data_IF_962796798723
#
_entry.id   IF_962796798723
#
_cell.length_a   1.000
_cell.length_b   1.000
_cell.length_c   1.000
_cell.angle_alpha   90.00
_cell.angle_beta   90.00
_cell.angle_gamma   90.00
#
_symmetry.space_group_name_H-M   'P 1'
#
loop_
_entity.id
_entity.type
_entity.pdbx_description
1 polymer ?
#
# COMPACT_ATOMS: atom_id res chain seq x y z
N UNK A 1 18.86 3.13 -9.86
CA UNK A 1 17.90 1.94 -9.60
C UNK A 1 17.29 2.50 -8.01
N UNK A 2 16.17 2.23 -7.64
CA UNK A 2 15.27 2.76 -6.22
C UNK A 2 16.38 1.98 -5.23
N UNK A 3 15.94 2.60 -4.00
CA UNK A 3 16.24 1.86 -2.88
C UNK A 3 15.42 1.94 -1.37
N UNK A 4 15.53 0.91 -0.74
CA UNK A 4 14.96 0.94 0.21
C UNK A 4 14.66 2.38 1.20
N UNK A 5 15.83 3.03 1.49
CA UNK A 5 16.02 4.35 1.29
C UNK A 5 15.25 5.52 0.83
N UNK A 6 14.42 5.13 -0.41
CA UNK A 6 14.11 6.11 -1.23
C UNK A 6 12.33 5.64 -1.23
N UNK A 7 12.44 4.76 -0.22
CA UNK A 7 10.63 4.11 -0.34
C UNK A 7 9.83 5.45 0.40
N UNK A 8 8.68 6.06 -0.24
CA UNK A 8 7.79 6.61 0.54
C UNK A 8 7.09 5.92 1.92
N UNK A 9 7.16 6.73 2.84
CA UNK A 9 6.51 6.70 3.85
C UNK A 9 7.79 5.52 4.73
N UNK A 10 9.15 4.93 3.77
CA UNK A 10 9.96 4.17 4.48
C UNK A 10 9.45 2.82 4.89
N UNK A 11 10.65 2.66 5.47
CA UNK A 11 10.02 0.99 5.66
C UNK A 11 9.38 0.61 7.11
N UNK A 12 9.03 -0.28 7.63
CA UNK A 12 8.35 0.25 8.56
C UNK A 12 8.15 -1.02 9.83
N UNK A 13 7.90 -2.33 9.17
CA UNK A 13 7.91 -3.72 9.42
C UNK A 13 8.22 -4.78 8.38
N UNK A 14 8.52 -6.06 9.28
CA UNK A 14 9.04 -7.05 8.65
C UNK A 14 8.34 -7.88 8.49
N UNK A 15 8.40 -8.62 7.94
CA UNK A 15 7.43 -10.40 7.60
C UNK A 15 8.12 -11.31 7.51
N UNK A 16 8.61 -12.02 8.84
CA UNK A 16 9.07 -13.32 8.73
C UNK A 16 8.13 -14.95 8.67
N UNK A 17 8.20 -15.39 7.21
CA UNK A 17 7.11 -16.29 6.85
C UNK A 17 7.98 -17.11 6.15
N UNK A 18 7.67 -18.53 6.39
CA UNK A 18 8.26 -19.95 5.37
C UNK A 18 8.04 -19.77 3.81
N UNK A 19 6.82 -18.73 3.73
CA UNK A 19 6.37 -18.31 1.90
C UNK A 19 6.29 -17.29 1.29
N UNK A 20 6.86 -17.06 0.22
CA UNK A 20 6.61 -16.09 -0.18
C UNK A 20 5.50 -15.46 -0.84
N UNK A 21 5.46 -13.66 -0.57
CA UNK A 21 3.91 -13.44 -0.90
C UNK A 21 4.12 -13.46 -2.51
N UNK A 22 2.55 -13.49 -2.67
CA UNK A 22 2.89 -13.31 -4.18
C UNK A 22 2.00 -12.38 -4.60
N UNK A 23 0.49 -12.37 -4.21
CA UNK A 23 -0.86 -11.32 -4.49
C UNK A 23 -0.57 -10.75 -3.31
N UNK A 24 -0.45 -11.18 -1.93
CA UNK A 24 -1.19 -11.02 -0.38
C UNK A 24 0.08 -11.67 0.55
N UNK A 25 -0.44 -11.11 1.98
CA UNK A 25 0.02 -11.39 2.72
C UNK A 25 -0.89 -11.74 3.92
N UNK A 26 -0.84 -12.61 4.37
CA UNK A 26 -1.55 -13.21 5.51
C UNK A 26 -1.08 -13.25 6.67
N UNK A 27 -1.71 -13.47 7.96
CA UNK A 27 -1.66 -13.77 9.39
C UNK A 27 -2.46 -14.77 9.81
N UNK A 28 -2.26 -15.45 11.00
CA UNK A 28 -3.28 -16.20 11.39
C UNK A 28 -3.85 -15.32 13.06
N UNK A 29 -4.82 -15.43 13.14
CA UNK A 29 -5.82 -14.54 14.05
C UNK A 29 -5.01 -15.16 15.27
N UNK A 30 -4.72 -15.07 16.52
CA UNK A 30 -4.52 -15.23 17.79
C UNK A 30 -5.27 -15.17 18.83
N UNK A 31 -6.23 -16.37 19.14
CA UNK A 31 -7.46 -16.09 20.40
C UNK A 31 -8.45 -17.09 20.40
N UNK A 32 -9.78 -16.85 20.80
CA UNK A 32 -11.08 -17.52 20.41
C UNK A 32 -12.02 -16.63 20.26
N UNK A 33 -12.88 -16.34 19.16
CA UNK A 33 -14.54 -15.81 19.37
C UNK A 33 -14.13 -14.42 18.53
N UNK A 34 -15.13 -13.79 18.18
CA UNK A 34 -15.37 -13.07 16.84
C UNK A 34 -14.20 -11.55 16.79
N UNK A 35 -13.73 -11.47 18.13
CA UNK A 35 -12.88 -10.65 17.86
C UNK A 35 -11.63 -10.95 17.48
N UNK A 36 -11.09 -11.67 17.65
CA UNK A 36 -9.90 -12.38 16.91
C UNK A 36 -9.25 -12.00 15.64
N UNK A 37 -10.23 -11.92 14.58
CA UNK A 37 -9.61 -11.24 13.59
C UNK A 37 -9.66 -9.82 13.62
N UNK A 38 -10.68 -8.50 13.95
CA UNK A 38 -10.66 -7.46 14.12
C UNK A 38 -9.03 -7.01 14.54
N UNK A 39 -8.73 -8.10 15.79
CA UNK A 39 -7.66 -7.79 16.55
C UNK A 39 -6.15 -7.85 16.10
N UNK A 40 -6.39 -8.87 15.01
CA UNK A 40 -5.40 -9.32 14.32
C UNK A 40 -5.44 -7.93 13.02
N UNK A 41 -6.39 -8.02 12.37
CA UNK A 41 -6.08 -6.64 11.79
C UNK A 41 -5.62 -5.23 12.18
N UNK A 42 -6.22 -4.74 13.30
CA UNK A 42 -5.77 -3.65 14.13
C UNK A 42 -4.18 -3.86 14.29
N UNK A 43 -3.98 -4.95 14.77
CA UNK A 43 -2.16 -4.84 14.90
C UNK A 43 -1.32 -4.77 14.09
N UNK A 44 -1.52 -5.54 12.93
CA UNK A 44 -0.90 -5.62 11.53
C UNK A 44 -0.75 -3.67 10.72
N UNK A 45 -2.42 -3.24 11.17
CA UNK A 45 -2.39 -1.96 10.44
C UNK A 45 -1.36 -0.96 11.61
N UNK A 46 -1.55 -1.05 12.50
CA UNK A 46 -0.93 -0.46 13.40
C UNK A 46 0.66 -0.72 13.14
N UNK A 47 0.99 -2.21 12.47
CA UNK A 47 2.66 -2.20 13.00
C UNK A 47 2.87 -2.11 11.09
N UNK A 48 2.64 -2.23 10.35
CA UNK A 48 2.75 -1.11 8.67
C UNK A 48 2.85 0.37 9.10
N UNK A 49 1.80 0.44 9.37
CA UNK A 49 1.56 2.21 9.56
C UNK A 49 1.63 3.14 7.84
N UNK A 50 1.07 2.32 7.50
CA UNK A 50 1.02 3.14 5.67
C UNK A 50 2.49 2.85 5.22
N UNK A 51 3.53 2.28 5.98
CA UNK A 51 4.48 1.97 5.13
C UNK A 51 4.98 1.45 4.59
N UNK A 52 6.51 0.67 4.25
CA UNK A 52 6.27 -0.65 3.61
C UNK A 52 7.29 -1.96 4.36
N UNK A 53 6.56 -3.22 4.04
CA UNK A 53 7.16 -4.22 4.77
C UNK A 53 8.27 -4.90 4.09
N UNK A 54 9.18 -5.44 4.74
CA UNK A 54 10.01 -6.23 4.18
C UNK A 54 9.68 -7.72 4.63
N UNK A 55 10.12 -8.17 3.33
CA UNK A 55 9.78 -9.97 3.52
C UNK A 55 10.54 -10.82 3.37
N UNK A 56 11.42 -11.89 4.65
CA UNK A 56 12.30 -12.53 4.26
C UNK A 56 11.35 -13.73 4.99
N UNK A 57 12.44 -14.70 3.89
CA UNK A 57 12.20 -16.12 4.07
C UNK A 57 12.99 -17.15 5.44
N UNK A 58 12.21 -17.67 6.21
CA UNK A 58 13.08 -18.10 7.59
C UNK A 58 13.77 -19.45 6.77
N UNK A 59 14.74 -19.67 7.78
CA UNK A 59 15.50 -21.10 7.53
C UNK A 59 15.11 -22.06 7.83
N UNK A 60 13.66 -22.14 8.46
CA UNK A 60 12.87 -23.46 8.99
C UNK A 60 11.86 -23.54 8.03
N UNK A 61 11.09 -24.56 7.46
CA UNK A 61 10.11 -24.53 7.09
C UNK A 61 9.31 -25.87 7.44
N UNK A 62 7.72 -25.68 7.80
CA UNK A 62 6.97 -26.75 8.66
C UNK A 62 6.77 -27.73 7.44
N UNK A 63 6.19 -29.11 8.25
CA UNK A 63 5.34 -30.04 7.47
C UNK A 63 4.07 -29.61 7.49
N UNK A 64 3.43 -30.24 6.05
CA UNK A 64 2.10 -29.58 6.07
C UNK A 64 1.30 -31.21 7.16
N UNK A 65 -0.11 -31.12 7.14
CA UNK A 65 -0.87 -32.60 7.79
C UNK A 65 -0.59 -33.35 6.89
N UNK A 66 -1.00 -34.40 7.56
CA UNK A 66 -0.73 -36.03 7.48
C UNK A 66 -1.85 -36.10 6.14
N UNK A 67 -1.43 -36.77 5.09
CA UNK A 67 -1.56 -36.83 3.42
C UNK A 67 -1.00 -35.85 2.37
N UNK A 68 -0.86 -34.87 3.07
CA UNK A 68 -0.44 -33.99 2.20
C UNK A 68 1.20 -33.61 1.74
N UNK A 69 2.15 -34.47 2.18
CA UNK A 69 3.68 -35.03 2.34
C UNK A 69 3.77 -34.71 0.33
N UNK A 70 3.55 -35.73 -0.22
CA UNK A 70 3.44 -35.41 -1.64
C UNK A 70 2.66 -34.76 -2.60
N UNK A 71 2.01 -34.25 -2.11
CA UNK A 71 0.75 -32.44 -2.54
C UNK A 71 1.76 -31.95 -3.25
N UNK A 72 1.52 -32.10 -5.20
CA UNK A 72 2.31 -30.93 -5.74
C UNK A 72 2.60 -29.80 -5.48
N UNK A 73 1.53 -29.00 -4.82
CA UNK A 73 1.38 -27.62 -4.59
C UNK A 73 2.82 -27.63 -3.21
N UNK A 74 2.70 -28.00 -2.34
CA UNK A 74 3.74 -28.79 -1.16
C UNK A 74 4.73 -28.89 -1.37
N UNK A 75 5.26 -30.13 -2.70
CA UNK A 75 7.01 -30.11 -3.11
C UNK A 75 7.13 -29.27 -3.59
N UNK A 76 6.59 -28.48 -4.61
CA UNK A 76 6.98 -27.04 -5.48
C UNK A 76 7.33 -26.45 -4.56
N UNK A 77 6.47 -25.75 -3.43
CA UNK A 77 6.19 -24.65 -2.76
C UNK A 77 8.36 -25.46 -1.72
N UNK A 78 8.39 -26.24 -1.41
CA UNK A 78 9.60 -26.41 -0.20
C UNK A 78 10.37 -26.56 -1.45
N UNK A 79 10.68 -26.56 -2.80
CA UNK A 79 11.64 -26.43 -3.61
C UNK A 79 12.12 -25.57 -3.71
N UNK A 80 11.06 -24.34 -3.96
CA UNK A 80 11.21 -22.46 -3.85
C UNK A 80 11.73 -22.30 -2.07
N UNK A 81 11.54 -23.21 -1.06
CA UNK A 81 11.40 -22.13 0.22
C UNK A 81 13.42 -22.86 0.18
N UNK A 82 13.80 -23.77 -0.85
CA UNK A 82 15.20 -24.31 -0.15
C UNK A 82 16.19 -23.09 -1.40
N UNK A 83 15.84 -22.32 -1.76
CA UNK A 83 16.33 -21.37 -2.90
C UNK A 83 16.02 -20.43 -1.61
N UNK A 84 15.27 -19.75 -1.22
CA UNK A 84 15.25 -18.61 -0.95
C UNK A 84 15.16 -18.39 0.72
N UNK A 85 15.28 -19.28 1.83
CA UNK A 85 15.61 -19.37 3.32
C UNK A 85 17.05 -18.68 3.66
N UNK A 86 16.53 -18.31 4.64
CA UNK A 86 17.28 -16.68 5.39
C UNK A 86 17.61 -15.73 4.26
N UNK A 87 17.03 -15.54 3.29
CA UNK A 87 17.14 -14.04 2.40
C UNK A 87 15.74 -13.22 2.55
N UNK A 88 16.45 -12.19 2.14
CA UNK A 88 15.49 -10.94 2.48
C UNK A 88 15.21 -11.01 0.40
N UNK A 89 13.93 -11.04 0.25
CA UNK A 89 13.43 -10.82 -1.10
C UNK A 89 12.50 -10.08 -1.60
N UNK A 90 11.47 -9.36 -0.90
CA UNK A 90 11.11 -8.06 -1.72
C UNK A 90 10.65 -7.40 -0.24
N UNK A 91 9.50 -6.12 -0.80
CA UNK A 91 9.12 -5.22 -0.05
C UNK A 91 8.48 -4.78 -0.51
N UNK A 92 6.89 -4.92 0.15
CA UNK A 92 5.71 -4.76 0.22
C UNK A 92 4.90 -3.35 0.70
N UNK A 93 3.83 -2.89 -0.25
CA UNK A 93 3.08 -2.10 0.38
C UNK A 93 1.82 -2.39 -0.03
N UNK A 94 0.91 -3.03 1.63
CA UNK A 94 0.18 -3.61 1.89
C UNK A 94 -1.31 -2.65 1.71
N UNK A 95 -2.62 -3.28 1.22
CA UNK A 95 -3.94 -2.52 1.70
C UNK A 95 -3.91 -2.42 2.73
N UNK A 96 -4.62 -0.99 3.44
CA UNK A 96 -4.85 -0.69 4.99
C UNK A 96 -5.36 -1.67 4.97
N UNK A 97 -6.71 -2.31 4.75
CA UNK A 97 -7.19 -3.35 5.71
C UNK A 97 -7.19 -4.38 4.40
N UNK A 98 -7.51 -5.86 5.94
CA UNK A 98 -7.50 -6.82 5.46
C UNK A 98 -8.91 -7.50 4.17
N UNK A 99 -8.81 -8.74 3.65
CA UNK A 99 -9.54 -9.13 3.25
C UNK A 99 -9.84 -11.04 3.42
N UNK A 100 -10.49 -11.43 3.37
CA UNK A 100 -10.96 -12.73 3.54
C UNK A 100 -10.28 -13.50 2.47
N UNK A 101 -9.11 -14.19 3.00
CA UNK A 101 -8.61 -14.93 1.89
C UNK A 101 -9.13 -15.81 1.13
N UNK A 102 -10.52 -16.51 1.47
CA UNK A 102 -10.87 -16.81 0.21
C UNK A 102 -11.31 -16.64 -0.70
N UNK A 103 -11.59 -15.00 -0.64
CA UNK A 103 -12.22 -13.83 -1.82
C UNK A 103 -10.91 -13.59 -2.44
N UNK A 104 -9.53 -13.96 -2.14
CA UNK A 104 -8.35 -13.30 -2.82
C UNK A 104 -8.38 -14.54 -4.05
N UNK A 105 -8.46 -16.08 -3.00
CA UNK A 105 -7.54 -17.16 -4.24
C UNK A 105 -8.27 -17.96 -4.70
N UNK A 106 -10.43 -17.91 -3.64
CA UNK A 106 -11.08 -18.99 -4.40
C UNK A 106 -11.21 -20.06 -3.57
N UNK A 107 -12.75 -20.09 -3.35
CA UNK A 107 -12.85 -20.77 -2.57
C UNK A 107 -11.99 -22.42 -2.43
N UNK A 108 -11.84 -23.34 -3.61
CA UNK A 108 -10.99 -24.72 -3.62
C UNK A 108 -9.75 -24.92 -3.35
N UNK A 109 -9.18 -23.04 -3.90
CA UNK A 109 -7.65 -22.97 -3.19
C UNK A 109 -7.62 -22.45 -1.70
N UNK A 110 -8.44 -21.77 -1.17
CA UNK A 110 -8.41 -21.90 0.28
C UNK A 110 -8.59 -23.01 1.00
N UNK A 111 -9.68 -23.98 0.89
CA UNK A 111 -10.06 -25.07 0.93
C UNK A 111 -8.90 -26.12 1.05
N UNK A 112 -7.91 -26.59 0.25
CA UNK A 112 -6.30 -26.72 -0.03
C UNK A 112 -5.63 -26.22 0.93
N UNK A 113 -5.65 -25.03 0.87
CA UNK A 113 -4.59 -24.22 1.86
C UNK A 113 -5.15 -24.70 3.46
N UNK A 114 -6.05 -24.69 3.72
CA UNK A 114 -6.89 -25.18 4.79
C UNK A 114 -6.29 -26.21 5.80
N UNK A 115 -6.81 -27.43 3.97
CA UNK A 115 -6.34 -28.63 4.72
C UNK A 115 -4.73 -28.98 5.33
N UNK A 116 -4.23 -28.69 4.41
CA UNK A 116 -3.35 -28.78 4.06
C UNK A 116 -2.10 -27.96 5.66
N UNK A 117 -2.25 -27.18 5.93
CA UNK A 117 -1.82 -26.20 7.14
C UNK A 117 -1.85 -25.53 8.40
N UNK A 118 -4.12 -25.89 8.33
CA UNK A 118 -4.55 -25.34 10.01
C UNK A 118 -4.53 -26.81 10.99
N UNK A 119 -3.80 -26.48 11.71
CA UNK A 119 -3.24 -26.99 12.58
C UNK A 119 -4.19 -27.09 13.99
N UNK A 120 -4.98 -26.54 14.34
CA UNK A 120 -5.92 -26.63 15.30
C UNK A 120 -7.46 -26.67 14.51
N UNK A 121 -8.03 -26.99 13.64
CA UNK A 121 -9.01 -27.38 13.47
C UNK A 121 -10.09 -26.11 13.11
N UNK A 122 -9.74 -24.69 13.39
CA UNK A 122 -10.22 -23.45 12.99
C UNK A 122 -10.72 -23.12 11.71
N UNK A 123 -9.67 -23.70 10.92
CA UNK A 123 -9.71 -23.25 9.59
C UNK A 123 -9.51 -21.41 9.38
N UNK A 124 -8.33 -21.40 10.11
CA UNK A 124 -8.00 -20.24 10.09
C UNK A 124 -6.65 -19.41 9.66
N UNK A 125 -5.62 -20.07 9.32
CA UNK A 125 -4.70 -19.91 9.12
C UNK A 125 -4.66 -19.49 7.88
N UNK A 126 -3.52 -18.13 7.90
CA UNK A 126 -3.78 -16.75 6.96
C UNK A 126 -4.86 -16.02 6.84
N UNK A 127 -6.06 -16.28 7.61
CA UNK A 127 -7.69 -15.89 7.27
C UNK A 127 -7.76 -14.33 7.27
N UNK A 128 -6.61 -13.47 7.87
CA UNK A 128 -6.41 -12.54 7.84
C UNK A 128 -5.37 -11.83 6.79
N UNK A 129 -5.72 -11.47 5.47
CA UNK A 129 -5.08 -11.49 4.45
C UNK A 129 -4.77 -10.01 3.84
N UNK A 130 -4.08 -9.16 3.53
CA UNK A 130 -3.35 -7.85 3.68
C UNK A 130 -3.21 -8.61 1.94
N UNK A 131 -3.98 -7.42 0.56
CA UNK A 131 -3.14 -7.67 -0.59
C UNK A 131 -2.21 -6.86 -0.74
N UNK A 132 -1.46 -7.22 -1.96
CA UNK A 132 -0.07 -6.97 -2.23
C UNK A 132 -0.66 -5.64 -3.01
N UNK A 133 -0.20 -4.37 -2.67
CA UNK A 133 -0.60 -3.37 -3.80
C UNK A 133 0.36 -1.87 -4.34
N UNK A 134 1.84 -2.94 -3.44
CA UNK A 134 2.64 -2.39 -5.02
C UNK A 134 3.83 -3.33 -3.90
N UNK A 135 4.99 -3.50 -4.94
CA UNK A 135 5.93 -4.83 -4.83
C UNK A 135 7.34 -3.99 -5.53
N UNK A 136 8.18 -4.80 -4.87
CA UNK A 136 9.49 -4.31 -5.04
C UNK A 136 10.42 -5.58 -4.80
N UNK A 137 11.04 -6.13 -5.44
CA UNK A 137 12.28 -7.48 -5.27
C UNK A 137 13.69 -6.58 -4.84
N UNK A 138 13.74 -7.27 -3.72
CA UNK A 138 15.43 -6.71 -3.45
C UNK A 138 16.39 -7.53 -4.57
N UNK A 139 17.09 -6.73 -5.24
CA UNK A 139 18.32 -7.11 -5.71
C UNK A 139 19.10 -8.39 -5.26
N UNK A 140 19.52 -9.27 -5.72
CA UNK A 140 20.53 -10.31 -5.43
C UNK A 140 19.85 -10.81 -4.14
N UNK A 141 18.62 -10.36 -3.67
CA UNK A 141 18.21 -11.36 -2.26
C UNK A 141 19.01 -12.27 -1.27
N UNK A 142 19.72 -10.80 -0.84
CA UNK A 142 21.10 -11.40 0.02
C UNK A 142 20.69 -12.24 1.42
N UNK A 143 21.85 -12.71 1.87
CA UNK A 143 20.84 -13.18 3.20
C UNK A 143 20.74 -12.12 4.49
N UNK A 144 19.98 -12.37 5.41
CA UNK A 144 19.45 -11.21 6.24
C UNK A 144 20.60 -11.34 7.27
N UNK A 145 21.51 -12.08 7.67
CA UNK A 145 22.73 -12.86 7.99
C UNK A 145 23.83 -11.59 7.35
N UNK A 146 23.94 -11.54 6.41
CA UNK A 146 24.82 -10.09 5.75
C UNK A 146 24.35 -9.15 5.76
N UNK A 147 23.30 -8.85 5.65
CA UNK A 147 22.84 -7.09 5.56
C UNK A 147 22.51 -6.83 7.52
N UNK A 148 22.59 -7.41 8.39
CA UNK A 148 21.92 -7.56 9.80
C UNK A 148 22.93 -7.78 10.69
N UNK A 149 23.09 -7.44 11.94
CA UNK A 149 23.71 -7.71 12.82
C UNK A 149 22.73 -8.83 13.70
N UNK A 150 23.94 -9.36 14.31
CA UNK A 150 23.41 -10.31 15.05
C UNK A 150 22.32 -9.93 15.98
N UNK A 151 22.25 -9.35 17.02
CA UNK A 151 21.04 -8.72 17.63
C UNK A 151 19.83 -7.81 16.70
N UNK A 152 19.49 -7.95 15.78
CA UNK A 152 18.66 -7.41 14.93
C UNK A 152 18.08 -8.49 14.32
N UNK A 153 19.10 -9.21 13.62
CA UNK A 153 18.50 -10.68 12.83
C UNK A 153 17.93 -11.49 13.98
N UNK A 154 18.10 -11.47 15.27
CA UNK A 154 17.67 -12.65 16.05
C UNK A 154 16.41 -12.10 16.73
N UNK A 155 16.05 -10.55 16.59
CA UNK A 155 14.82 -9.83 17.42
C UNK A 155 13.82 -9.85 16.02
N UNK A 156 14.24 -9.77 14.86
CA UNK A 156 13.33 -9.34 13.46
C UNK A 156 13.39 -10.89 12.72
N UNK A 157 14.07 -11.91 12.73
CA UNK A 157 14.15 -13.02 11.45
C UNK A 157 14.37 -14.55 12.28
N UNK A 158 14.71 -14.46 13.81
CA UNK A 158 14.70 -15.76 14.27
C UNK A 158 13.75 -16.82 14.35
N UNK A 159 12.60 -16.70 14.16
CA UNK A 159 11.38 -17.07 14.02
C UNK A 159 10.34 -16.60 12.99
N UNK A 160 9.68 -17.39 12.44
CA UNK A 160 8.38 -17.02 11.70
C UNK A 160 7.46 -16.10 12.91
N UNK A 161 6.50 -15.30 11.81
CA UNK A 161 5.83 -14.28 12.89
C UNK A 161 4.80 -14.51 11.94
N UNK A 162 3.77 -14.32 13.51
CA UNK A 162 2.04 -15.07 13.29
C UNK A 162 1.61 -13.22 12.37
N UNK A 163 2.22 -12.23 13.18
CA UNK A 163 2.19 -10.79 12.93
C UNK A 163 3.23 -9.95 12.35
N UNK A 164 3.37 -8.97 11.92
CA UNK A 164 4.48 -7.91 11.71
C UNK A 164 5.50 -7.73 12.62
N UNK A 165 6.99 -7.69 12.67
CA UNK A 165 7.67 -7.09 13.55
C UNK A 165 7.63 -5.55 13.18
N UNK A 166 7.59 -4.88 14.16
CA UNK A 166 7.82 -2.77 13.83
C UNK A 166 9.29 -3.10 14.14
N UNK A 167 10.03 -2.03 12.52
CA UNK A 167 11.27 -1.78 12.59
C UNK A 167 11.25 0.05 13.17
N UNK A 168 12.36 -0.06 14.16
CA UNK A 168 12.89 1.07 14.51
C UNK A 168 13.69 2.14 13.44
N UNK A 169 14.14 2.95 13.93
CA UNK A 169 15.06 3.68 13.04
C UNK A 169 16.08 3.40 12.58
N UNK A 170 17.36 2.72 13.53
CA UNK A 170 18.24 2.03 13.58
C UNK A 170 18.87 0.95 12.98
N UNK A 171 17.10 -0.05 12.62
CA UNK A 171 17.57 -1.10 12.37
C UNK A 171 17.04 -0.41 10.56
N UNK A 172 15.90 0.38 11.04
CA UNK A 172 15.66 0.66 9.29
C UNK A 172 16.93 1.28 8.49
N UNK A 173 17.76 1.79 8.95
CA UNK A 173 18.97 2.70 8.61
C UNK A 173 19.95 1.14 8.33
N UNK A 174 19.93 0.05 8.38
CA UNK A 174 20.59 -1.18 8.45
C UNK A 174 20.20 -1.64 6.63
N UNK A 175 18.72 -1.23 6.45
CA UNK A 175 18.43 -1.75 4.63
C UNK A 175 18.55 -0.80 4.10
N UNK A 176 18.50 0.90 4.49
CA UNK A 176 18.59 2.17 3.19
C UNK A 176 19.55 1.67 2.01
N UNK A 177 20.38 0.81 1.96
CA UNK A 177 21.26 0.69 0.96
C UNK A 177 21.06 -0.71 0.28
N UNK A 178 19.92 -1.09 0.20
CA UNK A 178 19.26 -2.61 -0.47
C UNK A 178 18.28 -1.83 -1.29
N UNK A 179 19.13 -2.52 -3.19
CA UNK A 179 18.71 -1.87 -4.27
C UNK A 179 17.22 -2.69 -4.46
N UNK A 180 16.54 -2.11 -4.93
CA UNK A 180 14.88 -2.68 -5.60
C UNK A 180 15.12 -2.57 -6.82
N UNK A 181 14.54 -3.23 -7.72
CA UNK A 181 13.53 -3.59 -8.46
C UNK A 181 11.95 -3.77 -8.83
N UNK A 182 11.50 -2.68 -9.35
CA UNK A 182 10.18 -2.34 -9.50
C UNK A 182 9.74 -4.10 -10.48
N UNK A 183 8.75 -4.33 -9.69
CA UNK A 183 7.54 -5.30 -9.98
C UNK A 183 6.10 -4.93 -9.74
N UNK A 184 5.33 -5.62 -11.26
CA UNK A 184 3.75 -5.46 -11.25
C UNK A 184 3.11 -5.73 -9.89
N UNK A 185 2.45 -5.30 -9.04
CA UNK A 185 1.51 -6.00 -8.28
C UNK A 185 -0.05 -6.27 -8.64
N UNK A 186 -0.43 -7.27 -9.16
CA UNK A 186 -1.26 -8.08 -9.26
C UNK A 186 -2.26 -7.51 -9.23
N UNK A 187 -2.59 -7.31 -7.55
CA UNK A 187 -3.89 -6.71 -6.76
C UNK A 187 -3.82 -5.38 -7.09
N UNK A 188 -2.80 -4.41 -7.20
CA UNK A 188 -3.03 -3.16 -7.18
C UNK A 188 -4.51 -2.55 -8.02
N UNK A 189 -5.26 -3.41 -8.45
CA UNK A 189 -6.63 -3.06 -8.73
C UNK A 189 -7.77 -3.19 -7.39
N UNK A 190 -6.83 -4.43 -6.94
CA UNK A 190 -8.38 -4.42 -5.48
C UNK A 190 -8.17 -3.54 -4.98
N UNK A 191 -7.18 -2.80 -4.29
CA UNK A 191 -7.17 -1.30 -3.43
C UNK A 191 -8.12 -0.38 -4.46
N UNK A 192 -8.22 -0.25 -5.96
CA UNK A 192 -8.65 0.48 -6.79
C UNK A 192 -10.24 0.29 -6.18
N UNK A 193 -10.57 -1.12 -6.10
CA UNK A 193 -12.20 -1.29 -6.49
C UNK A 193 -12.80 -0.77 -4.89
N UNK A 194 -12.01 -1.46 -3.70
CA UNK A 194 -12.10 -0.95 -2.37
C UNK A 194 -12.50 0.38 -1.98
N UNK A 195 -11.59 1.42 -2.57
CA UNK A 195 -11.28 2.87 -2.64
C UNK A 195 -12.68 3.57 -3.23
N UNK A 196 -12.73 2.62 -4.21
CA UNK A 196 -14.29 3.42 -5.38
C UNK A 196 -15.29 3.10 -4.33
N UNK A 197 -15.27 1.44 -3.70
CA UNK A 197 -16.00 1.21 -2.59
C UNK A 197 -16.87 2.55 -1.20
N UNK A 198 -15.62 2.60 -0.40
CA UNK A 198 -15.38 3.78 0.29
C UNK A 198 -15.69 5.20 -0.34
N UNK A 199 -15.41 5.75 -1.26
CA UNK A 199 -15.69 6.55 -1.68
C UNK A 199 -17.01 6.86 -1.95
N UNK A 200 -17.78 5.52 -3.04
CA UNK A 200 -19.31 5.76 -3.13
C UNK A 200 -19.82 6.14 -1.53
N UNK A 201 -19.87 5.29 -0.60
CA UNK A 201 -19.87 5.58 0.84
C UNK A 201 -19.96 7.03 1.54
N UNK A 202 -18.76 7.75 0.80
CA UNK A 202 -17.99 8.98 1.46
C UNK A 202 -18.80 10.16 1.40
N UNK A 203 -19.21 11.17 2.37
CA UNK A 203 -19.93 12.52 1.85
C UNK A 203 -18.35 13.25 1.48
N UNK A 204 -18.46 13.35 0.35
CA UNK A 204 -16.99 14.43 -0.52
C UNK A 204 -17.75 15.73 -0.88
N UNK A 205 -16.63 16.67 -0.04
CA UNK A 205 -16.96 18.29 -0.44
C UNK A 205 -17.02 18.53 -1.54
N UNK A 206 -18.60 18.81 -2.13
CA UNK A 206 -18.52 18.97 -3.71
C UNK A 206 -17.60 20.12 -4.27
N UNK A 207 -16.88 21.09 -3.83
CA UNK A 207 -15.72 21.93 -4.32
C UNK A 207 -14.54 20.52 -4.59
N UNK A 208 -14.37 20.02 -3.84
CA UNK A 208 -13.51 18.40 -4.23
C UNK A 208 -13.57 17.60 -5.53
N UNK A 209 -14.92 17.39 -5.75
CA UNK A 209 -15.54 17.40 -7.18
C UNK A 209 -15.60 17.54 -7.96
N UNK A 210 -15.71 19.48 -8.17
CA UNK A 210 -15.58 19.98 -9.01
C UNK A 210 -14.67 20.31 -9.53
N UNK A 211 -13.24 20.77 -8.48
CA UNK A 211 -12.21 20.53 -8.81
C UNK A 211 -11.24 19.48 -9.57
N UNK A 212 -11.51 18.35 -9.41
CA UNK A 212 -11.39 17.01 -9.96
C UNK A 212 -12.12 16.95 -11.22
N UNK A 213 -13.00 16.90 -11.44
CA UNK A 213 -13.76 17.01 -12.88
C UNK A 213 -13.15 18.14 -13.68
N UNK A 214 -12.53 19.32 -13.22
CA UNK A 214 -12.15 19.80 -14.20
C UNK A 214 -10.32 19.62 -14.54
N UNK A 215 -10.02 18.97 -13.67
CA UNK A 215 -8.10 18.70 -13.71
C UNK A 215 -8.56 17.26 -15.05
N UNK A 216 -9.57 16.60 -14.69
CA UNK A 216 -9.36 15.16 -15.03
C UNK A 216 -10.47 14.97 -16.45
N UNK A 217 -9.91 15.83 -17.69
CA UNK A 217 -10.51 15.73 -19.24
C UNK A 217 -10.88 14.23 -19.98
N UNK A 218 -11.65 14.24 -19.96
CA UNK A 218 -12.63 12.89 -20.53
C UNK A 218 -11.59 12.03 -21.54
N UNK A 219 -10.46 12.40 -21.79
CA UNK A 219 -9.20 12.16 -23.17
C UNK A 219 -8.30 10.75 -21.73
N UNK A 220 -8.45 11.45 -20.66
CA UNK A 220 -7.05 10.64 -19.61
C UNK A 220 -7.71 8.89 -19.63
N UNK A 221 -9.20 8.86 -19.87
CA UNK A 221 -9.78 7.81 -19.32
C UNK A 221 -10.57 6.88 -20.51
N UNK A 222 -9.55 6.69 -21.52
CA UNK A 222 -10.38 6.38 -23.04
C UNK A 222 -9.87 4.82 -22.88
N UNK A 223 -11.52 4.03 -23.38
CA UNK A 223 -11.25 2.70 -23.32
C UNK A 223 -11.92 2.35 -21.93
N UNK A 224 -12.41 2.88 -20.70
CA UNK A 224 -13.47 2.66 -19.88
C UNK A 224 -14.55 2.85 -20.25
N UNK A 225 -15.33 1.78 -19.65
CA UNK A 225 -17.08 1.96 -19.20
C UNK A 225 -17.01 3.14 -18.92
N UNK A 226 -18.23 3.79 -19.28
CA UNK A 226 -18.92 5.41 -18.76
C UNK A 226 -19.33 5.25 -16.99
N UNK A 227 -19.61 3.96 -16.61
CA UNK A 227 -19.77 3.67 -14.89
C UNK A 227 -18.49 3.43 -14.35
N UNK A 228 -17.27 2.83 -15.40
CA UNK A 228 -15.98 2.90 -14.65
C UNK A 228 -15.44 4.01 -14.58
N UNK A 229 -15.62 5.14 -15.38
CA UNK A 229 -15.40 6.34 -15.29
C UNK A 229 -15.99 7.37 -14.18
N UNK A 230 -17.17 7.12 -13.84
CA UNK A 230 -17.45 7.84 -12.76
C UNK A 230 -17.39 7.11 -11.55
N UNK A 231 -17.05 6.19 -11.22
CA UNK A 231 -16.35 5.79 -10.25
C UNK A 231 -14.67 6.20 -9.84
N UNK A 232 -14.09 5.97 -11.05
CA UNK A 232 -13.01 6.56 -10.70
C UNK A 232 -12.40 7.72 -10.40
N UNK A 233 -13.76 9.27 -10.80
CA UNK A 233 -13.55 10.29 -10.49
C UNK A 233 -13.68 10.53 -9.02
N UNK A 234 -14.80 9.60 -8.80
CA UNK A 234 -15.06 9.50 -7.38
C UNK A 234 -14.54 9.37 -6.26
N UNK A 235 -13.94 8.33 -6.85
CA UNK A 235 -12.39 7.59 -5.96
C UNK A 235 -11.20 9.21 -5.78
N UNK A 236 -11.45 9.52 -7.18
CA UNK A 236 -10.24 10.88 -6.94
C UNK A 236 -10.21 11.83 -6.17
N UNK A 237 -11.72 12.35 -6.38
CA UNK A 237 -12.72 13.67 -5.51
C UNK A 237 -12.36 13.45 -3.73
N UNK A 238 -12.32 11.76 -3.47
CA UNK A 238 -12.29 11.64 -2.36
C UNK A 238 -10.95 11.65 -1.28
N UNK A 239 -9.71 10.95 -2.29
CA UNK A 239 -8.23 11.23 -2.28
C UNK A 239 -8.27 12.63 -1.96
N UNK A 240 -8.60 13.55 -3.02
CA UNK A 240 -8.47 15.27 -2.85
C UNK A 240 -8.90 15.19 -1.39
N UNK A 241 -10.37 15.43 -1.17
CA UNK A 241 -10.42 15.84 -0.03
C UNK A 241 -10.18 15.09 1.42
N UNK A 242 -9.05 13.86 1.62
CA UNK A 242 -9.00 13.59 2.42
C UNK A 242 -7.35 13.80 2.69
N UNK A 243 -6.43 14.38 1.13
CA UNK A 243 -5.74 15.08 1.40
C UNK A 243 -5.76 16.58 1.76
N UNK A 244 -7.09 17.22 1.74
CA UNK A 244 -7.49 18.33 2.28
C UNK A 244 -7.70 18.60 3.66
N UNK A 245 -8.43 17.68 4.69
CA UNK A 245 -8.62 17.25 5.61
C UNK A 245 -7.14 17.15 6.73
N UNK A 246 -6.35 16.15 5.71
CA UNK A 246 -4.76 16.28 6.68
C UNK A 246 -4.17 17.42 6.67
N UNK A 247 -4.29 18.51 4.96
CA UNK A 247 -3.51 19.69 5.65
C UNK A 247 -4.49 20.68 6.48
N UNK A 248 -5.63 20.33 6.35
CA UNK A 248 -6.42 21.04 7.95
C UNK A 248 -5.82 21.02 8.94
N UNK A 249 -5.71 19.14 9.09
CA UNK A 249 -5.42 19.14 10.87
C UNK A 249 -3.71 19.51 10.93
N UNK A 250 -2.60 19.66 9.87
CA UNK A 250 -1.60 20.35 10.22
C UNK A 250 -1.01 21.44 10.47
N UNK A 251 -2.69 21.74 10.08
CA UNK A 251 -2.70 23.81 10.45
C UNK A 251 -1.69 24.19 8.63
N UNK A 252 -1.48 23.58 7.69
CA UNK A 252 -0.68 23.88 6.56
C UNK A 252 -1.80 23.53 5.35
N UNK A 253 -2.74 24.86 5.22
CA UNK A 253 -3.50 24.98 4.28
C UNK A 253 -2.95 26.10 3.69
N UNK A 254 -1.96 26.00 2.71
CA UNK A 254 -1.09 27.19 2.20
C UNK A 254 -1.04 27.02 0.96
N UNK A 255 -0.91 27.61 -0.06
CA UNK A 255 -0.34 27.43 -1.41
C UNK A 255 1.07 27.03 -1.44
N UNK A 256 1.50 25.01 -1.98
CA UNK A 256 2.85 24.76 -1.92
C UNK A 256 3.75 25.42 -2.58
N UNK A 257 3.68 26.28 -3.76
CA UNK A 257 4.04 26.96 -4.49
C UNK A 257 4.94 28.50 -4.80
N UNK A 258 4.07 29.46 -4.04
CA UNK A 258 4.40 30.92 -3.67
C UNK A 258 3.83 30.90 -1.91
N UNK A 259 3.59 30.10 -1.04
CA UNK A 259 3.29 30.23 0.20
C UNK A 259 1.90 31.01 0.31
N UNK A 260 1.01 30.74 -0.21
CA UNK A 260 0.19 32.21 0.09
C UNK A 260 -0.54 31.91 0.86
N UNK A 261 -0.95 32.07 1.75
CA UNK A 261 -1.67 31.90 2.92
C UNK A 261 -3.10 32.61 2.82
N UNK A 262 -4.41 32.34 2.36
CA UNK A 262 -5.81 32.48 2.36
C UNK A 262 -5.99 33.77 3.41
N UNK A 263 -6.10 33.86 5.05
CA UNK A 263 -5.70 34.47 6.14
C UNK A 263 -5.33 35.20 5.92
N UNK A 264 -4.05 35.80 5.57
CA UNK A 264 -3.04 36.86 5.43
C UNK A 264 -4.02 37.71 4.26
N UNK A 265 -5.31 37.96 3.47
CA UNK A 265 -5.61 39.04 3.31
C UNK A 265 -6.41 39.79 3.71
N UNK A 266 -7.58 38.83 4.73
CA UNK A 266 -8.85 38.87 5.18
C UNK A 266 -8.71 38.67 6.95
N UNK A 267 -7.79 39.34 7.69
CA UNK A 267 -7.28 39.21 9.32
C UNK A 267 -8.48 38.97 9.63
N UNK A 268 -9.35 40.25 9.21
CA UNK A 268 -10.90 40.43 10.40
C UNK A 268 -11.89 40.06 9.35
N UNK A 269 -12.07 38.42 8.63
CA UNK A 269 -13.13 37.82 7.78
C UNK A 269 -12.46 36.13 8.63
N UNK A 270 -13.99 35.59 9.02
CA UNK A 270 -13.76 34.04 9.07
C UNK A 270 -13.84 33.64 7.67
N UNK A 271 -12.84 33.65 7.04
CA UNK A 271 -13.13 32.75 5.46
C UNK A 271 -12.43 31.73 5.81
N UNK A 272 -12.89 30.66 5.23
CA UNK A 272 -12.52 29.14 4.79
C UNK A 272 -11.21 29.24 4.16
N UNK A 273 -10.07 28.95 4.52
CA UNK A 273 -9.19 29.33 3.87
C UNK A 273 -8.86 28.18 2.74
N UNK A 274 -9.74 27.09 2.79
CA UNK A 274 -9.63 26.24 1.54
C UNK A 274 -10.66 26.91 0.39
N UNK A 275 -11.16 27.91 0.84
CA UNK A 275 -11.94 28.65 -0.42
C UNK A 275 -11.02 29.20 -1.37
N UNK A 276 -10.09 29.75 -0.93
CA UNK A 276 -8.99 30.42 -2.05
C UNK A 276 -7.67 29.17 -2.66
N UNK A 277 -7.80 28.19 -2.39
CA UNK A 277 -6.88 27.15 -2.59
C UNK A 277 -7.80 26.03 -3.10
N UNK A 278 -6.82 25.47 -4.67
CA UNK A 278 -7.48 24.49 -5.18
C UNK A 278 -6.51 23.47 -4.93
N UNK A 279 -6.89 21.72 -4.90
CA UNK A 279 -6.01 20.59 -5.03
C UNK A 279 -6.14 20.63 -6.64
N UNK A 280 -4.47 20.37 -7.35
CA UNK A 280 -3.90 19.98 -8.46
C UNK A 280 -3.14 18.63 -8.10
N UNK A 281 -3.50 18.05 -9.40
CA UNK A 281 -2.92 16.85 -9.38
C UNK A 281 -1.06 17.24 -10.23
N UNK A 282 -0.35 16.74 -9.73
CA UNK A 282 1.29 17.21 -9.73
C UNK A 282 1.47 16.93 -11.31
N UNK A 283 1.28 15.13 -11.99
CA UNK A 283 0.91 14.69 -12.67
C UNK A 283 -0.17 14.82 -13.83
N UNK A 284 -0.71 15.16 -14.35
CA UNK A 284 -2.15 15.13 -15.44
C UNK A 284 -2.23 13.44 -15.53
N UNK A 285 -3.44 12.95 -15.24
CA UNK A 285 -3.45 11.43 -15.62
C UNK A 285 -3.76 11.58 -17.07
N UNK A 286 -2.52 11.01 -18.00
CA UNK A 286 -2.26 10.62 -18.98
C UNK A 286 -2.04 9.18 -19.34
N UNK A 287 -2.77 8.71 -19.09
CA UNK A 287 -3.18 7.29 -20.25
C UNK A 287 -1.93 6.22 -18.93
N UNK A 288 -3.06 5.40 -18.43
CA UNK A 288 -2.06 4.55 -17.68
C UNK A 288 -2.70 4.33 -16.30
N UNK A 289 -2.92 3.09 -15.79
CA UNK A 289 -3.88 2.39 -14.28
C UNK A 289 -2.35 2.80 -13.25
N UNK A 290 -2.76 3.75 -13.00
CA UNK A 290 -1.22 4.44 -11.69
C UNK A 290 -2.68 4.70 -10.42
N UNK A 291 -1.50 4.22 -8.71
CA UNK A 291 -2.66 4.43 -7.81
C UNK A 291 -2.40 5.74 -7.66
N UNK A 292 -3.41 6.52 -7.40
CA UNK A 292 -3.09 7.99 -7.35
C UNK A 292 -3.34 8.01 -5.48
N UNK A 293 -2.48 8.70 -5.04
CA UNK A 293 -2.13 9.15 -3.85
C UNK A 293 -2.03 10.69 -3.05
N UNK A 294 -1.99 10.75 -2.17
CA UNK A 294 -1.44 12.19 -1.32
C UNK A 294 -0.81 12.95 -2.13
N UNK A 295 0.53 11.98 -2.42
CA UNK A 295 1.44 13.21 -2.95
C UNK A 295 1.34 13.43 -4.26
N UNK A 296 0.34 12.45 -4.67
CA UNK A 296 -0.12 13.43 -6.49
C UNK A 296 -0.69 14.09 -6.68
N UNK A 297 -1.38 15.22 -5.32
CA UNK A 297 -1.76 16.50 -5.00
C UNK A 297 -1.08 17.53 -4.47
N UNK A 298 -0.99 18.59 -4.62
CA UNK A 298 -0.38 20.20 -4.08
C UNK A 298 -1.46 20.87 -4.13
N UNK A 299 -1.56 21.81 -3.40
CA UNK A 299 -2.75 22.97 -3.09
C UNK A 299 -1.40 23.92 -3.60
N UNK A 300 -2.76 24.85 -4.64
CA UNK A 300 -2.18 25.83 -5.61
C UNK A 300 -3.47 26.95 -5.28
N UNK A 301 -2.64 27.70 -5.01
CA UNK A 301 -3.88 29.15 -5.43
C UNK A 301 -4.30 29.64 -6.66
N UNK A 302 -5.43 29.96 -7.18
CA UNK A 302 -5.75 30.32 -8.39
C UNK A 302 -4.74 30.97 -9.02
N UNK A 303 -3.84 31.72 -9.00
CA UNK A 303 -2.71 32.22 -10.01
C UNK A 303 -1.57 31.08 -10.56
N UNK A 304 -1.14 30.43 -9.30
CA UNK A 304 -0.57 29.42 -9.47
C UNK A 304 -0.86 28.02 -10.16
N UNK A 305 -2.17 27.87 -10.13
CA UNK A 305 -3.07 26.94 -10.66
C UNK A 305 -2.60 26.89 -12.22
N UNK A 306 -3.52 28.32 -12.41
CA UNK A 306 -3.75 28.51 -14.19
C UNK A 306 -2.14 28.83 -14.41
N UNK A 307 -1.23 28.81 -13.74
CA UNK A 307 0.78 29.19 -13.93
C UNK A 307 0.41 27.80 -14.40
N UNK A 308 0.77 26.86 -13.78
CA UNK A 308 0.87 25.04 -13.78
C UNK A 308 0.17 24.35 -15.22
N UNK A 309 -1.06 24.81 -15.26
CA UNK A 309 -1.93 24.38 -16.29
C UNK A 309 -1.22 25.09 -17.90
N UNK A 310 -0.75 26.22 -17.75
CA UNK A 310 -0.53 26.51 -19.06
C UNK A 310 1.04 25.76 -19.33
N UNK A 311 2.20 25.63 -18.20
CA UNK A 311 3.04 24.85 -17.98
C UNK A 311 3.20 23.32 -18.95
N UNK A 312 2.09 23.04 -18.23
CA UNK A 312 1.62 21.68 -18.80
C UNK A 312 1.22 21.59 -20.40
N UNK A 313 0.51 22.63 -20.70
CA UNK A 313 0.32 22.39 -22.11
C UNK A 313 1.29 22.74 -23.27
N UNK A 314 2.88 23.82 -22.45
CA UNK A 314 3.90 23.81 -23.16
C UNK A 314 4.55 22.72 -23.16
N UNK A 315 4.80 22.13 -22.23
CA UNK A 315 5.56 21.08 -22.37
C UNK A 315 4.34 19.87 -23.38
N UNK A 316 3.71 20.30 -23.83
CA UNK A 316 3.06 19.29 -24.67
C UNK A 316 3.65 19.34 -25.86
N UNK A 317 3.98 20.18 -26.49
CA UNK A 317 4.43 20.88 -27.73
C UNK A 317 5.86 20.93 -28.09
N UNK A 318 6.69 20.06 -26.88
CA UNK A 318 8.21 20.04 -27.07
C UNK A 318 8.69 18.82 -27.16
N UNK A 319 7.37 18.02 -27.14
CA UNK A 319 7.20 15.99 -27.41
C UNK A 319 6.74 15.79 -28.75
#
# INVERSE_FOLDING_TARGET
>A
MTKVGDLDGGLTAAKADWLPGTTWIGFTPTGKGVSAIPQCESTIQRQFSHGWIIEYITETFHNPNVGYEDDPDYVKTLARHEKLKGRLIAVHKLRYTSRPLKSIIGEDEYKHLQDMWDQDGQRRRWSVAFPIVGTYRISGTPKAKDVLDEPTYRRLFARSSATLRAINDDERALFEGLELEHQDAPNAHVAIDDEIQLAEKSDIDRTSIHLIERDLTDRALEGFPIERRIKLRKRAAWIADSFVRSRRSQGTLLCDQCGFDPRSIFPNIKLKARALLDVHHKNPIAEGIRYTSHKDFTLLCPTCHRVEHVKLKLKKFDN
#
